data_IF_289576739324
#
_entry.id   IF_289576739324
#
_cell.length_a   1.000
_cell.length_b   1.000
_cell.length_c   1.000
_cell.angle_alpha   90.00
_cell.angle_beta   90.00
_cell.angle_gamma   90.00
#
_symmetry.space_group_name_H-M   'P 1'
#
loop_
_entity.id
_entity.type
_entity.pdbx_description
1 polymer ?
#
# COMPACT_ATOMS: atom_id res chain seq x y z
N UNK A 1 -5.81 24.77 32.96
CA UNK A 1 -6.48 24.34 31.91
C UNK A 1 -4.97 23.48 31.09
N UNK A 2 -3.99 23.92 30.85
CA UNK A 2 -2.71 23.11 30.50
C UNK A 2 -1.79 21.85 31.28
N UNK A 3 -2.07 22.35 32.66
CA UNK A 3 -2.07 21.25 33.64
C UNK A 3 -2.62 20.22 33.62
N UNK A 4 -4.53 20.61 33.69
CA UNK A 4 -5.48 19.46 33.33
C UNK A 4 -5.48 18.57 32.39
N UNK A 5 -4.92 19.15 31.03
CA UNK A 5 -4.86 18.76 29.93
C UNK A 5 -3.93 17.53 29.85
N UNK A 6 -2.43 17.79 30.48
CA UNK A 6 -1.19 16.59 30.56
C UNK A 6 -1.63 15.96 31.32
N UNK A 7 -2.19 15.92 32.54
CA UNK A 7 -3.07 15.40 33.14
C UNK A 7 -3.73 13.90 32.76
N UNK A 8 -4.43 14.33 32.06
CA UNK A 8 -5.12 13.24 31.07
C UNK A 8 -4.30 11.54 31.15
N UNK A 9 -2.85 11.64 30.35
CA UNK A 9 -1.97 11.03 30.53
C UNK A 9 -1.42 10.13 31.60
N UNK A 10 -1.93 10.23 32.55
CA UNK A 10 -1.02 9.98 34.04
C UNK A 10 -1.73 8.97 34.36
N UNK A 11 -1.26 7.86 34.82
CA UNK A 11 -1.89 6.34 35.08
C UNK A 11 -2.80 6.17 35.95
N UNK A 12 -2.79 7.58 37.24
CA UNK A 12 -3.42 7.59 37.98
C UNK A 12 -4.90 8.19 37.97
N UNK A 13 -6.08 6.87 38.40
CA UNK A 13 -7.35 7.28 37.80
C UNK A 13 -8.08 8.47 38.48
N UNK A 14 -7.63 8.69 39.70
CA UNK A 14 -8.45 10.14 40.24
C UNK A 14 -8.04 11.20 39.67
N UNK A 15 -6.72 11.33 39.64
CA UNK A 15 -6.11 12.60 38.79
C UNK A 15 -6.49 12.98 37.86
N UNK A 16 -6.86 11.74 36.43
CA UNK A 16 -7.38 11.55 35.45
C UNK A 16 -8.83 12.40 35.59
N UNK A 17 -9.66 11.29 36.22
CA UNK A 17 -11.05 12.34 36.46
C UNK A 17 -11.75 13.50 37.27
N UNK A 18 -10.29 14.28 38.16
CA UNK A 18 -10.61 15.03 38.35
C UNK A 18 -9.99 16.27 37.83
N UNK A 19 -8.91 16.08 36.35
CA UNK A 19 -8.67 16.62 35.69
C UNK A 19 -9.62 16.95 34.54
N UNK A 20 -10.28 15.76 34.09
CA UNK A 20 -11.11 15.67 32.86
C UNK A 20 -12.77 16.86 33.28
N UNK A 21 -12.80 16.65 34.96
CA UNK A 21 -14.12 17.24 35.15
C UNK A 21 -14.16 18.88 35.21
N UNK A 22 -12.70 19.31 35.38
CA UNK A 22 -11.89 20.72 35.29
C UNK A 22 -12.17 20.93 34.18
N UNK A 23 -11.77 20.28 33.36
CA UNK A 23 -11.79 20.63 32.18
C UNK A 23 -13.29 20.67 31.18
N UNK A 24 -14.16 19.48 31.41
CA UNK A 24 -15.48 19.96 31.16
C UNK A 24 -16.32 21.34 31.77
N UNK A 25 -15.57 21.54 33.03
CA UNK A 25 -16.46 22.72 33.25
C UNK A 25 -15.59 23.87 33.09
N UNK A 26 -14.49 23.90 32.49
CA UNK A 26 -13.81 25.12 31.30
C UNK A 26 -14.20 25.92 30.20
N UNK A 27 -15.29 25.52 30.00
CA UNK A 27 -16.14 26.03 28.77
C UNK A 27 -14.75 26.41 28.12
N UNK A 28 -15.49 27.55 26.93
CA UNK A 28 -14.56 27.96 25.39
C UNK A 28 -12.91 27.83 25.91
N UNK A 29 -12.51 28.15 27.29
CA UNK A 29 -11.19 28.25 27.78
C UNK A 29 -10.79 27.03 27.14
N UNK A 30 -10.97 25.96 28.35
CA UNK A 30 -10.78 24.86 28.11
C UNK A 30 -11.10 23.65 26.53
N UNK A 31 -11.88 24.45 25.99
CA UNK A 31 -11.34 23.97 24.96
C UNK A 31 -10.78 24.03 24.03
N UNK A 32 -10.21 25.70 24.15
CA UNK A 32 -9.16 26.30 22.97
C UNK A 32 -7.80 25.21 22.92
N UNK A 33 -7.71 25.17 24.82
CA UNK A 33 -6.52 24.37 24.88
C UNK A 33 -6.40 22.89 24.51
N UNK A 34 -7.47 22.06 24.19
CA UNK A 34 -7.97 20.89 24.01
C UNK A 34 -7.63 21.12 22.82
N UNK A 35 -8.34 22.09 21.67
CA UNK A 35 -8.53 21.67 20.62
C UNK A 35 -6.54 21.90 20.04
N UNK A 36 -5.98 22.62 20.77
CA UNK A 36 -4.70 22.67 20.77
C UNK A 36 -3.77 21.73 20.96
N UNK A 37 -4.05 20.50 21.46
CA UNK A 37 -3.11 19.85 21.69
C UNK A 37 -3.73 18.85 21.19
N UNK A 38 -4.95 18.27 20.41
CA UNK A 38 -5.57 17.71 19.57
C UNK A 38 -5.00 17.60 17.96
N UNK A 39 -4.75 19.02 17.51
CA UNK A 39 -3.93 19.33 16.68
C UNK A 39 -2.42 18.79 16.15
N UNK A 40 -1.82 18.39 17.64
CA UNK A 40 -0.20 17.70 17.24
C UNK A 40 -0.66 15.81 16.69
N UNK A 41 -1.67 15.73 16.91
CA UNK A 41 -2.21 14.34 16.29
C UNK A 41 -2.97 14.31 15.09
N UNK A 42 -2.68 15.49 14.57
CA UNK A 42 -3.65 15.37 12.88
C UNK A 42 -4.88 15.28 13.31
N UNK A 43 -5.31 15.57 12.12
CA UNK A 43 -7.17 15.54 11.71
C UNK A 43 -7.56 14.31 11.16
N UNK A 44 -6.75 13.57 11.20
CA UNK A 44 -7.68 12.24 10.52
C UNK A 44 -7.46 11.32 11.90
N UNK A 45 -6.76 11.84 12.97
CA UNK A 45 -6.89 10.97 14.42
C UNK A 45 -7.66 11.76 14.88
N UNK A 46 -7.94 12.88 15.04
CA UNK A 46 -9.14 13.72 15.86
C UNK A 46 -10.79 13.20 15.04
N UNK A 47 -10.70 12.93 14.18
CA UNK A 47 -12.12 12.59 13.64
C UNK A 47 -11.94 10.96 13.85
N UNK A 48 -11.14 9.98 13.96
CA UNK A 48 -11.13 8.88 14.70
C UNK A 48 -11.59 8.48 15.65
N UNK A 49 -11.03 9.64 16.89
CA UNK A 49 -11.40 9.64 17.98
C UNK A 49 -12.70 10.85 18.40
N UNK A 50 -13.43 11.56 17.56
CA UNK A 50 -14.65 12.28 17.69
C UNK A 50 -15.63 11.39 17.54
N UNK A 51 -15.64 10.89 15.90
CA UNK A 51 -16.77 10.49 15.39
C UNK A 51 -17.16 8.86 15.97
N UNK A 52 -18.27 7.94 15.82
CA UNK A 52 -19.06 7.10 16.62
C UNK A 52 -18.60 6.16 15.93
N UNK A 53 -18.29 5.33 17.32
CA UNK A 53 -17.49 3.75 17.29
C UNK A 53 -18.03 2.67 16.11
N UNK A 54 -18.96 2.26 15.81
CA UNK A 54 -19.58 1.86 14.65
C UNK A 54 -20.43 1.72 13.25
N UNK A 55 -21.07 3.45 12.93
CA UNK A 55 -22.13 3.63 12.09
C UNK A 55 -21.28 4.44 10.73
N UNK A 56 -20.26 4.77 10.93
CA UNK A 56 -19.35 5.85 10.15
C UNK A 56 -17.99 4.75 9.43
N UNK A 57 -18.21 4.42 8.25
CA UNK A 57 -16.72 3.97 7.66
C UNK A 57 -15.42 4.84 7.47
N UNK A 58 -15.66 6.23 7.12
CA UNK A 58 -14.73 6.86 7.39
C UNK A 58 -13.90 6.99 8.60
N UNK A 59 -14.59 6.73 9.54
CA UNK A 59 -13.94 6.89 11.21
C UNK A 59 -13.51 5.52 11.48
N UNK A 60 -14.40 4.34 10.92
CA UNK A 60 -13.60 3.47 11.45
C UNK A 60 -12.24 2.93 10.52
N UNK A 61 -12.08 3.61 9.38
CA UNK A 61 -10.96 3.36 8.57
C UNK A 61 -9.74 4.29 8.98
N UNK A 62 -10.18 5.76 9.22
CA UNK A 62 -8.99 6.23 10.36
C UNK A 62 -8.66 6.00 11.79
N UNK A 63 -9.54 5.39 12.31
CA UNK A 63 -9.20 4.02 13.42
C UNK A 63 -7.73 3.05 13.08
N UNK A 64 -8.17 2.65 11.90
CA UNK A 64 -7.38 1.48 11.59
C UNK A 64 -5.53 2.22 11.67
N UNK A 65 -5.75 3.06 11.08
CA UNK A 65 -4.40 4.15 10.71
C UNK A 65 -4.06 4.51 11.84
N UNK A 66 -4.77 5.22 12.73
CA UNK A 66 -4.63 5.90 14.18
C UNK A 66 -3.78 5.54 15.47
N UNK A 67 -3.85 3.85 15.48
CA UNK A 67 -3.47 2.73 16.11
C UNK A 67 -2.13 2.40 16.11
N UNK A 68 -1.42 3.39 15.56
CA UNK A 68 0.17 2.95 16.26
C UNK A 68 1.00 3.07 17.50
N UNK A 69 1.34 1.76 18.27
CA UNK A 69 1.71 1.20 19.65
C UNK A 69 2.07 2.47 20.24
N UNK A 70 3.47 3.33 19.02
CA UNK A 70 4.84 3.93 19.73
C UNK A 70 4.30 5.91 19.59
N UNK A 71 3.25 6.01 19.53
CA UNK A 71 2.66 7.11 19.84
C UNK A 71 1.78 7.60 21.28
N UNK A 72 1.99 8.73 21.61
CA UNK A 72 1.15 9.76 22.51
C UNK A 72 -0.65 9.75 22.14
N UNK A 73 -1.13 8.96 23.55
CA UNK A 73 -2.52 9.12 23.52
C UNK A 73 -3.08 10.28 24.08
N UNK A 74 -2.37 10.96 24.54
CA UNK A 74 -2.98 12.67 24.74
C UNK A 74 -3.79 13.21 23.85
N UNK A 75 -3.28 13.45 22.36
CA UNK A 75 -4.29 13.82 21.46
C UNK A 75 -5.32 13.50 21.29
N UNK A 76 -5.64 11.62 21.42
CA UNK A 76 -7.33 11.08 20.96
C UNK A 76 -7.92 11.80 22.18
N UNK A 77 -7.03 11.79 23.65
CA UNK A 77 -7.97 12.25 24.76
C UNK A 77 -8.32 13.40 24.91
N UNK A 78 -7.63 14.11 24.60
CA UNK A 78 -8.33 15.68 24.10
C UNK A 78 -9.33 16.21 23.16
N UNK A 79 -9.01 15.29 22.08
CA UNK A 79 -10.06 15.11 20.60
C UNK A 79 -11.95 14.98 21.39
N UNK A 80 -11.72 13.82 22.10
CA UNK A 80 -12.95 12.89 23.47
C UNK A 80 -13.15 14.00 23.80
N UNK A 81 -12.44 14.50 24.85
CA UNK A 81 -12.89 15.57 25.62
C UNK A 81 -13.43 16.79 24.76
N UNK A 82 -12.90 17.46 23.99
CA UNK A 82 -13.00 18.53 23.03
C UNK A 82 -14.56 18.23 22.23
N UNK A 83 -15.20 17.32 21.71
CA UNK A 83 -16.35 16.98 21.28
C UNK A 83 -17.58 16.68 22.29
N UNK A 84 -16.95 15.64 23.54
CA UNK A 84 -17.63 16.03 24.15
C UNK A 84 -18.30 17.89 24.50
N UNK A 85 -17.74 18.46 24.74
CA UNK A 85 -17.91 20.01 25.38
C UNK A 85 -18.60 20.50 23.88
N UNK A 86 -18.70 20.40 22.53
CA UNK A 86 -19.22 20.41 21.52
C UNK A 86 -20.52 19.74 21.62
N UNK A 87 -20.28 18.96 21.76
CA UNK A 87 -22.09 17.88 22.14
C UNK A 87 -22.66 18.74 22.93
N UNK A 88 -22.53 19.17 24.23
CA UNK A 88 -23.01 20.07 25.62
C UNK A 88 -23.08 21.26 25.10
N UNK A 89 -22.49 21.97 24.80
CA UNK A 89 -22.41 23.54 24.51
C UNK A 89 -23.33 24.10 23.07
N UNK A 90 -23.91 24.54 23.06
CA UNK A 90 -24.47 25.02 21.20
C UNK A 90 -24.16 26.16 21.01
N UNK A 91 -23.61 26.73 21.97
CA UNK A 91 -22.93 27.64 21.67
C UNK A 91 -21.33 28.37 21.53
N UNK A 92 -20.50 27.16 22.03
CA UNK A 92 -19.24 26.78 21.60
C UNK A 92 -19.14 25.82 20.36
N UNK A 93 -20.46 25.42 19.89
CA UNK A 93 -20.49 24.41 18.81
C UNK A 93 -20.74 25.37 17.53
N UNK A 94 -21.37 26.73 17.74
CA UNK A 94 -21.34 27.47 16.64
C UNK A 94 -20.45 28.68 16.53
N UNK A 95 -19.96 28.50 17.32
CA UNK A 95 -18.40 29.50 17.63
C UNK A 95 -17.35 28.35 16.82
N UNK A 96 -16.93 27.16 16.86
CA UNK A 96 -16.60 25.86 16.17
C UNK A 96 -16.87 26.01 14.52
N UNK A 97 -18.02 25.44 14.34
CA UNK A 97 -18.44 25.82 13.13
C UNK A 97 -17.88 27.24 12.05
N UNK A 98 -17.81 27.95 12.74
CA UNK A 98 -17.35 29.31 12.03
C UNK A 98 -16.23 29.80 12.43
N UNK A 99 -15.32 28.78 13.08
CA UNK A 99 -13.71 29.12 13.11
C UNK A 99 -13.02 29.39 12.13
N UNK A 100 -12.02 30.17 11.79
CA UNK A 100 -11.40 30.17 10.86
C UNK A 100 -10.22 28.87 10.08
N UNK A 101 -10.58 28.18 11.49
CA UNK A 101 -9.69 26.92 11.64
C UNK A 101 -10.01 26.02 10.94
N UNK A 102 -9.68 25.15 9.61
CA UNK A 102 -10.51 23.88 9.02
C UNK A 102 -10.84 22.55 10.08
N UNK A 103 -9.45 22.93 10.94
CA UNK A 103 -9.44 21.88 12.15
C UNK A 103 -10.39 22.48 13.18
N UNK A 104 -10.88 22.99 13.48
CA UNK A 104 -12.08 23.27 14.06
C UNK A 104 -13.57 22.89 13.77
N UNK A 105 -14.05 23.28 12.47
CA UNK A 105 -15.20 23.24 12.22
C UNK A 105 -15.16 21.43 11.50
N UNK A 106 -14.00 20.87 11.41
CA UNK A 106 -14.19 19.47 11.00
C UNK A 106 -14.37 18.71 12.34
N UNK A 107 -14.01 19.60 13.33
CA UNK A 107 -13.90 18.99 14.71
C UNK A 107 -15.26 18.95 15.14
N UNK A 108 -16.10 20.32 14.83
CA UNK A 108 -17.51 20.17 14.77
C UNK A 108 -18.62 19.45 13.90
N UNK A 109 -18.64 19.20 13.00
CA UNK A 109 -18.89 18.37 12.17
C UNK A 109 -18.99 17.03 12.74
N UNK A 110 -17.26 16.39 13.28
CA UNK A 110 -17.48 14.96 13.84
C UNK A 110 -18.12 14.94 15.20
N UNK A 111 -18.22 15.80 15.70
CA UNK A 111 -19.29 15.36 17.53
C UNK A 111 -20.49 15.94 17.45
N UNK A 112 -21.13 16.29 16.10
CA UNK A 112 -22.54 16.39 15.24
C UNK A 112 -23.10 14.73 14.96
N UNK A 113 -21.77 13.85 15.05
CA UNK A 113 -22.07 12.36 14.77
C UNK A 113 -22.92 11.44 16.13
N UNK A 114 -22.91 12.09 17.24
CA UNK A 114 -23.32 11.86 18.28
C UNK A 114 -24.35 12.30 19.00
N UNK A 115 -24.99 13.34 17.99
CA UNK A 115 -26.17 14.25 18.36
C UNK A 115 -27.00 13.92 17.16
N UNK A 116 -28.04 13.47 17.03
CA UNK A 116 -28.79 13.60 15.99
C UNK A 116 -29.63 14.44 15.76
N UNK A 117 -30.19 15.69 16.78
CA UNK A 117 -30.56 16.76 16.21
C UNK A 117 -29.67 17.96 15.60
N UNK A 118 -28.57 17.92 15.67
CA UNK A 118 -27.84 18.61 15.17
C UNK A 118 -26.98 18.26 13.67
N UNK A 119 -27.18 17.33 13.41
CA UNK A 119 -26.51 16.49 11.83
C UNK A 119 -27.06 17.32 10.82
N UNK A 120 -28.18 17.69 10.91
CA UNK A 120 -28.72 18.78 9.38
C UNK A 120 -27.60 20.31 9.57
N UNK A 121 -27.84 20.87 11.02
CA UNK A 121 -27.27 22.08 10.97
C UNK A 121 -25.82 22.09 10.66
N UNK A 122 -24.99 20.70 11.22
CA UNK A 122 -24.03 20.85 11.12
C UNK A 122 -23.50 20.47 9.15
N UNK A 123 -23.96 19.73 8.93
CA UNK A 123 -24.37 19.67 7.07
C UNK A 123 -24.55 20.87 6.59
N UNK A 124 -25.30 21.61 6.99
CA UNK A 124 -25.63 22.56 6.18
C UNK A 124 -24.83 23.79 6.42
N UNK A 125 -23.71 23.61 7.64
CA UNK A 125 -22.56 24.60 7.60
C UNK A 125 -21.64 24.62 6.76
N UNK A 126 -21.59 23.33 6.21
CA UNK A 126 -20.41 22.53 5.27
C UNK A 126 -20.39 23.32 3.60
N UNK A 127 -21.94 23.44 3.33
CA UNK A 127 -22.06 23.93 1.53
C UNK A 127 -21.19 24.92 1.60
N UNK A 128 -20.43 25.58 2.44
CA UNK A 128 -20.09 27.23 1.96
C UNK A 128 -18.34 27.05 2.75
N UNK A 129 -17.79 25.68 3.17
CA UNK A 129 -16.85 25.34 2.99
C UNK A 129 -15.92 25.83 2.17
N UNK A 130 -14.64 26.22 2.59
CA UNK A 130 -13.96 26.74 1.89
C UNK A 130 -12.60 25.84 1.78
N UNK A 131 -12.34 24.67 2.28
CA UNK A 131 -11.05 23.64 2.28
C UNK A 131 -12.11 22.14 1.78
N UNK A 132 -10.91 22.29 0.61
CA UNK A 132 -11.48 21.26 0.20
C UNK A 132 -11.67 19.56 0.62
N UNK A 133 -10.82 19.22 1.36
CA UNK A 133 -10.55 18.08 2.40
C UNK A 133 -12.47 18.18 3.41
N UNK A 134 -12.48 19.34 3.62
CA UNK A 134 -13.65 19.19 4.84
C UNK A 134 -14.49 19.39 4.33
N UNK A 135 -14.93 19.35 2.27
CA UNK A 135 -15.80 19.06 1.64
C UNK A 135 -16.30 17.85 1.48
N UNK A 136 -14.91 17.03 1.23
CA UNK A 136 -15.04 15.59 0.62
C UNK A 136 -15.00 14.67 2.16
N UNK A 137 -14.91 15.37 3.33
CA UNK A 137 -15.11 14.68 4.36
C UNK A 137 -16.98 14.42 4.88
N UNK A 138 -17.24 16.13 4.46
CA UNK A 138 -18.68 16.53 4.49
C UNK A 138 -19.76 15.65 3.93
N UNK A 139 -19.28 15.13 2.75
CA UNK A 139 -20.37 14.03 1.96
C UNK A 139 -20.27 12.56 2.69
N UNK A 140 -18.67 12.82 2.97
CA UNK A 140 -18.70 11.02 3.99
C UNK A 140 -19.86 10.70 5.02
N UNK A 141 -19.73 12.12 5.89
CA UNK A 141 -20.56 12.30 7.06
C UNK A 141 -22.22 12.45 6.99
N UNK A 142 -22.21 13.06 5.42
CA UNK A 142 -23.34 12.98 5.24
C UNK A 142 -24.50 11.48 4.88
N UNK A 143 -23.91 10.99 4.18
CA UNK A 143 -24.09 9.65 3.61
C UNK A 143 -23.90 8.59 5.23
N UNK A 144 -23.08 8.95 5.81
CA UNK A 144 -23.50 8.05 7.51
C UNK A 144 -24.49 8.70 7.97
N UNK A 145 -24.64 9.75 8.32
CA UNK A 145 -26.25 10.33 8.83
C UNK A 145 -26.84 10.08 8.51
N UNK A 146 -27.53 10.06 6.77
CA UNK A 146 -28.20 9.49 6.10
C UNK A 146 -28.80 8.24 6.49
N UNK A 147 -28.09 7.35 6.81
CA UNK A 147 -27.60 5.52 7.21
C UNK A 147 -27.76 5.62 8.36
N UNK A 148 -27.61 6.38 9.28
CA UNK A 148 -28.45 6.46 10.63
C UNK A 148 -29.56 7.11 10.85
N UNK A 149 -30.33 8.11 9.88
CA UNK A 149 -31.89 8.29 10.31
C UNK A 149 -32.46 7.51 9.93
N UNK A 150 -31.95 6.48 8.46
CA UNK A 150 -33.17 5.20 8.04
C UNK A 150 -33.25 4.66 9.49
N UNK A 151 -32.17 4.27 9.80
CA UNK A 151 -32.84 3.48 11.23
C UNK A 151 -33.17 3.90 12.27
N UNK A 152 -32.93 4.98 12.58
CA UNK A 152 -33.76 5.65 13.71
C UNK A 152 -35.54 5.83 13.07
N UNK A 153 -35.64 6.14 11.61
CA UNK A 153 -37.11 6.47 11.45
C UNK A 153 -37.44 7.49 11.96
N UNK A 154 -36.18 9.14 12.47
CA UNK A 154 -37.14 9.97 13.05
C UNK A 154 -37.55 11.48 11.93
N UNK A 155 -37.80 10.82 10.78
CA UNK A 155 -38.02 11.99 10.14
C UNK A 155 -37.18 12.91 9.55
N UNK A 156 -35.58 12.86 9.82
CA UNK A 156 -34.78 13.23 9.06
C UNK A 156 -34.12 13.13 7.89
N UNK A 157 -34.05 11.82 7.51
CA UNK A 157 -33.52 11.16 6.30
C UNK A 157 -33.57 12.19 4.83
N UNK A 158 -35.09 12.65 4.80
CA UNK A 158 -34.92 13.52 3.73
C UNK A 158 -34.04 14.96 3.72
N UNK A 159 -34.23 15.38 4.85
CA UNK A 159 -33.14 16.25 4.95
C UNK A 159 -31.46 16.37 4.56
N UNK A 160 -31.38 14.84 5.02
CA UNK A 160 -29.89 14.65 5.31
C UNK A 160 -29.88 14.22 3.74
N UNK A 161 -30.47 13.49 3.29
CA UNK A 161 -30.67 12.81 1.99
C UNK A 161 -30.13 14.29 0.91
N UNK A 162 -30.96 15.15 0.73
CA UNK A 162 -30.66 16.21 0.18
C UNK A 162 -29.77 17.18 0.23
N UNK A 163 -28.98 17.29 1.35
CA UNK A 163 -27.98 18.03 2.09
C UNK A 163 -26.89 16.79 1.35
N UNK A 164 -26.88 15.78 1.26
CA UNK A 164 -25.88 14.43 0.86
C UNK A 164 -25.72 14.55 -0.61
N UNK A 165 -26.46 15.11 -1.33
CA UNK A 165 -26.56 14.70 -2.99
C UNK A 165 -25.99 16.61 -3.13
N UNK A 166 -26.39 17.75 -2.62
CA UNK A 166 -25.73 18.99 -2.66
C UNK A 166 -23.82 19.05 -2.63
N UNK A 167 -23.65 18.56 -1.44
CA UNK A 167 -22.83 17.95 -0.94
C UNK A 167 -21.62 17.20 -2.02
N UNK A 168 -22.14 16.22 -2.36
CA UNK A 168 -21.68 15.22 -3.53
C UNK A 168 -20.94 15.87 -4.56
N UNK A 169 -22.33 16.56 -5.17
CA UNK A 169 -21.96 17.95 -6.20
C UNK A 169 -20.52 18.34 -5.85
N UNK A 170 -20.38 18.73 -4.82
CA UNK A 170 -19.81 19.86 -4.50
C UNK A 170 -17.82 19.58 -4.36
N UNK A 171 -18.46 18.30 -3.85
CA UNK A 171 -17.28 17.21 -3.86
C UNK A 171 -16.98 16.85 -5.27
N UNK A 172 -17.72 16.61 -6.03
CA UNK A 172 -17.26 16.53 -7.37
C UNK A 172 -16.47 17.53 -8.07
N UNK A 173 -16.03 18.92 -8.05
CA UNK A 173 -15.81 19.77 -8.21
C UNK A 173 -14.12 19.82 -7.88
N UNK A 174 -13.91 19.02 -6.47
CA UNK A 174 -12.66 19.16 -5.57
C UNK A 174 -12.03 18.01 -5.79
N UNK A 175 -12.94 16.96 -6.25
CA UNK A 175 -12.45 15.44 -6.37
C UNK A 175 -10.92 14.94 -7.44
N UNK A 176 -10.82 15.89 -8.16
CA UNK A 176 -9.52 15.68 -8.94
C UNK A 176 -8.29 15.92 -7.78
N UNK A 177 -7.44 14.76 -7.44
CA UNK A 177 -6.16 14.95 -6.72
C UNK A 177 -5.40 15.69 -7.62
N UNK A 178 -4.42 16.58 -7.01
CA UNK A 178 -3.54 17.29 -7.83
C UNK A 178 -2.59 16.06 -8.51
N UNK A 179 -2.61 16.13 -9.64
CA UNK A 179 -1.93 15.65 -10.73
C UNK A 179 -0.85 16.09 -11.22
N UNK A 180 0.24 15.36 -11.16
CA UNK A 180 1.38 15.76 -11.94
C UNK A 180 1.73 14.16 -13.28
N UNK A 181 1.45 14.75 -14.24
CA UNK A 181 1.28 13.61 -15.53
C UNK A 181 2.57 14.54 -16.13
N UNK A 182 3.39 15.10 -16.45
CA UNK A 182 4.63 15.19 -17.11
C UNK A 182 5.91 15.56 -15.64
N UNK A 183 7.26 15.70 -15.34
CA UNK A 183 8.07 15.83 -15.27
C UNK A 183 8.47 17.51 -14.80
N UNK A 184 7.84 18.15 -15.87
CA UNK A 184 7.86 20.05 -15.53
C UNK A 184 6.83 20.23 -15.00
N UNK A 185 5.65 19.43 -14.64
CA UNK A 185 4.61 19.92 -13.68
C UNK A 185 4.66 19.76 -12.18
N UNK A 186 5.87 18.98 -11.72
CA UNK A 186 6.32 18.61 -10.37
C UNK A 186 6.39 20.07 -9.47
N UNK A 187 5.36 19.97 -8.67
CA UNK A 187 5.53 21.69 -7.79
C UNK A 187 6.06 21.24 -6.97
N UNK A 188 7.46 22.21 -7.16
CA UNK A 188 8.77 22.28 -6.13
C UNK A 188 8.25 22.36 -4.76
N UNK A 189 7.32 22.99 -4.15
CA UNK A 189 6.89 22.58 -2.54
C UNK A 189 6.80 20.93 -1.83
N UNK A 190 6.12 19.75 -3.39
CA UNK A 190 6.27 18.87 -3.03
C UNK A 190 7.16 18.11 -2.52
N UNK A 191 8.21 18.17 -3.55
CA UNK A 191 10.08 17.61 -3.49
C UNK A 191 10.51 18.37 -2.29
N UNK A 192 9.89 19.56 -1.85
CA UNK A 192 10.49 19.84 -0.61
C UNK A 192 9.96 19.19 0.81
N UNK A 193 8.93 18.90 0.92
CA UNK A 193 8.01 18.05 1.55
C UNK A 193 8.40 16.79 1.62
N UNK A 194 8.62 15.76 0.46
CA UNK A 194 9.35 14.46 0.48
C UNK A 194 10.69 14.19 0.78
N UNK A 195 11.56 15.66 0.98
CA UNK A 195 13.00 16.18 1.09
C UNK A 195 12.94 15.91 3.09
N UNK A 196 12.07 16.40 3.18
CA UNK A 196 11.96 16.59 4.75
C UNK A 196 11.15 15.52 5.55
N UNK A 197 10.62 14.23 4.61
CA UNK A 197 9.78 13.27 5.28
C UNK A 197 8.53 14.49 5.65
N UNK A 198 7.67 15.24 5.07
CA UNK A 198 6.66 15.77 5.49
C UNK A 198 5.45 15.11 4.28
N UNK A 199 6.00 14.73 3.06
CA UNK A 199 5.06 13.71 2.37
C UNK A 199 5.96 11.86 2.03
N UNK A 200 5.01 11.33 1.94
CA UNK A 200 5.65 9.96 2.14
C UNK A 200 4.67 9.57 0.81
N UNK A 201 5.29 8.28 0.12
CA UNK A 201 3.91 7.79 -1.12
C UNK A 201 3.28 7.09 0.05
N UNK A 202 1.78 6.69 -0.90
CA UNK A 202 0.82 6.35 0.08
C UNK A 202 0.41 4.83 -0.76
N UNK A 203 1.07 4.66 -1.75
CA UNK A 203 1.02 3.11 -2.42
C UNK A 203 0.67 3.36 -3.96
N UNK A 204 0.36 2.88 -4.64
CA UNK A 204 -0.14 2.73 -6.38
C UNK A 204 -1.16 2.21 -6.92
N UNK A 205 -1.86 2.44 -8.54
CA UNK A 205 -2.75 1.54 -8.92
C UNK A 205 -2.23 1.38 -9.78
N UNK A 206 -2.18 -0.18 -10.79
CA UNK A 206 -1.67 0.04 -12.06
C UNK A 206 -2.94 -0.84 -12.54
N UNK A 207 -3.22 -0.71 -13.62
CA UNK A 207 -4.34 -1.32 -14.74
C UNK A 207 -3.02 -1.61 -15.89
N UNK A 208 -3.57 -2.23 -16.88
CA UNK A 208 -2.51 -2.46 -18.03
C UNK A 208 -2.25 -1.97 -18.52
N UNK A 209 -2.61 -0.57 -18.58
CA UNK A 209 -2.18 0.31 -19.19
C UNK A 209 -1.73 1.76 -18.57
N UNK A 210 -2.22 2.02 -17.42
CA UNK A 210 -1.94 2.84 -16.28
C UNK A 210 -1.46 2.64 -15.12
N UNK A 211 -0.23 3.44 -14.74
CA UNK A 211 0.51 2.91 -13.57
C UNK A 211 0.32 4.30 -13.17
N UNK A 212 -0.25 4.63 -11.81
CA UNK A 212 -0.31 5.85 -11.10
C UNK A 212 0.18 5.78 -9.75
N UNK A 213 1.20 6.16 -8.69
CA UNK A 213 1.43 6.33 -7.47
C UNK A 213 1.14 7.35 -6.74
N UNK A 214 0.68 7.60 -5.21
CA UNK A 214 0.11 8.22 -5.30
C UNK A 214 1.27 8.55 -3.76
N UNK A 215 1.63 9.84 -3.48
CA UNK A 215 1.96 10.83 -2.56
C UNK A 215 0.72 11.04 -1.65
N UNK A 216 1.27 11.11 -0.26
CA UNK A 216 0.10 11.92 0.95
C UNK A 216 1.19 12.82 1.71
N UNK A 217 0.56 14.25 1.23
CA UNK A 217 1.29 15.56 2.11
C UNK A 217 1.16 15.17 3.48
N UNK A 218 1.70 15.95 4.12
CA UNK A 218 1.51 16.41 5.72
C UNK A 218 0.00 16.62 6.29
N UNK A 219 -0.50 17.47 5.24
CA UNK A 219 -1.90 18.02 5.48
C UNK A 219 -3.56 16.68 4.70
N UNK A 220 -2.30 15.74 4.83
CA UNK A 220 -3.25 14.63 4.26
C UNK A 220 -3.76 14.95 2.63
N UNK A 221 -3.55 15.53 2.02
CA UNK A 221 -3.64 15.45 1.05
C UNK A 221 -2.73 14.72 -0.54
N UNK A 222 -3.84 13.94 -1.56
CA UNK A 222 -3.07 13.07 -2.42
C UNK A 222 -2.53 13.56 -3.75
N UNK A 223 -1.84 13.64 -4.06
CA UNK A 223 -0.99 13.93 -5.65
C UNK A 223 -0.88 13.00 -5.80
N UNK A 224 -1.37 12.31 -7.28
CA UNK A 224 -1.55 11.30 -7.97
C UNK A 224 -0.25 12.23 -9.17
N UNK A 225 0.72 11.16 -9.14
CA UNK A 225 2.14 11.15 -10.01
C UNK A 225 1.89 9.74 -11.02
N UNK A 226 2.34 10.19 -11.94
CA UNK A 226 2.59 9.56 -13.39
C UNK A 226 4.15 9.11 -12.67
N UNK A 227 4.68 7.73 -13.81
CA UNK A 227 5.34 7.18 -13.48
C UNK A 227 7.04 7.81 -14.14
N UNK A 228 6.93 8.89 -14.74
CA UNK A 228 8.04 9.38 -15.07
C UNK A 228 7.64 10.91 -13.89
N UNK A 229 7.00 11.51 -13.47
CA UNK A 229 6.63 12.24 -11.88
C UNK A 229 7.36 11.47 -11.13
N UNK A 230 7.00 10.72 -10.52
CA UNK A 230 7.31 9.69 -9.47
C UNK A 230 8.99 9.60 -10.03
N UNK A 231 9.58 9.30 -10.84
CA UNK A 231 11.18 9.33 -10.70
C UNK A 231 12.01 10.44 -10.64
N UNK A 232 11.10 11.52 -11.49
CA UNK A 232 11.51 12.81 -11.18
C UNK A 232 11.26 13.47 -9.51
N UNK A 233 10.34 12.93 -9.09
CA UNK A 233 9.98 13.60 -7.44
C UNK A 233 11.33 12.81 -6.70
N UNK A 234 11.48 11.52 -6.82
CA UNK A 234 12.67 10.83 -6.24
C UNK A 234 14.11 11.46 -6.60
N UNK A 235 14.25 11.73 -7.97
CA UNK A 235 15.72 12.26 -8.64
C UNK A 235 16.12 13.86 -7.56
N UNK A 236 14.82 14.36 -7.31
CA UNK A 236 14.74 15.80 -6.85
C UNK A 236 14.83 16.03 -5.39
N UNK A 237 14.21 14.83 -4.53
CA UNK A 237 14.09 14.42 -3.15
C UNK A 237 15.41 13.72 -2.42
N UNK A 238 16.29 13.28 -3.52
CA UNK A 238 17.19 12.49 -3.27
C UNK A 238 18.46 13.34 -3.46
N UNK A 239 18.28 14.18 -4.11
CA UNK A 239 19.30 15.62 -4.00
C UNK A 239 19.67 16.31 -3.04
N UNK A 240 18.32 16.12 -2.38
CA UNK A 240 17.98 16.98 -1.04
C UNK A 240 18.16 16.24 0.02
N UNK A 241 18.69 14.65 0.05
CA UNK A 241 18.56 13.99 0.97
C UNK A 241 17.70 13.52 1.32
N UNK A 242 16.24 13.38 1.02
CA UNK A 242 15.06 12.60 1.17
C UNK A 242 14.71 11.14 0.21
N UNK A 243 14.92 9.87 0.82
CA UNK A 243 14.77 8.99 0.17
C UNK A 243 13.55 8.08 0.63
N UNK A 244 12.87 8.07 -0.70
CA UNK A 244 11.22 7.31 -0.29
C UNK A 244 11.42 6.07 -1.04
N UNK A 245 11.56 4.85 -0.73
CA UNK A 245 11.62 3.83 -2.08
C UNK A 245 10.20 3.61 -2.35
N UNK A 246 9.32 3.90 -1.31
CA UNK A 246 7.79 3.59 -2.00
C UNK A 246 7.40 4.44 -3.84
N UNK A 247 8.30 5.34 -3.81
CA UNK A 247 8.28 6.17 -5.09
C UNK A 247 8.50 5.34 -6.88
N UNK A 248 9.59 4.53 -6.17
CA UNK A 248 10.34 3.94 -7.04
C UNK A 248 10.04 2.26 -7.32
N UNK A 249 10.07 1.68 -6.24
CA UNK A 249 9.31 0.20 -5.96
C UNK A 249 8.50 -0.56 -6.75
N UNK A 250 7.50 0.18 -7.08
CA UNK A 250 6.34 -0.63 -7.79
C UNK A 250 6.59 -0.11 -9.08
N UNK A 251 7.33 1.21 -9.81
CA UNK A 251 8.08 1.01 -10.91
C UNK A 251 9.06 0.16 -11.43
N UNK A 252 10.20 -0.38 -9.89
CA UNK A 252 11.00 -0.82 -10.29
C UNK A 252 10.02 -2.45 -10.96
N UNK A 253 9.37 -3.05 -9.98
CA UNK A 253 9.12 -4.33 -9.94
C UNK A 253 7.44 -4.57 -10.27
N UNK A 254 6.80 -4.08 -10.77
CA UNK A 254 5.40 -4.05 -10.77
C UNK A 254 4.76 -3.51 -12.19
N UNK A 255 6.17 -2.52 -12.92
CA UNK A 255 5.52 -2.32 -14.09
C UNK A 255 5.97 -3.10 -15.40
N UNK A 256 4.84 -2.89 -16.36
CA UNK A 256 5.25 -3.99 -17.70
C UNK A 256 5.24 -3.25 -18.86
N UNK A 257 4.67 -2.01 -18.80
CA UNK A 257 4.59 -1.39 -20.23
C UNK A 257 5.60 -0.74 -20.37
N UNK A 258 6.41 0.00 -19.83
CA UNK A 258 7.76 1.28 -19.71
C UNK A 258 9.04 0.81 -19.18
N UNK A 259 9.82 -0.62 -19.86
CA UNK A 259 10.62 -0.93 -19.77
C UNK A 259 12.22 0.09 -19.24
N UNK A 260 11.97 1.14 -20.38
CA UNK A 260 13.27 2.28 -19.91
C UNK A 260 13.08 2.69 -18.79
N UNK A 261 11.70 3.03 -18.05
CA UNK A 261 11.67 3.87 -16.76
C UNK A 261 12.02 2.34 -15.83
N UNK A 262 11.27 1.59 -16.42
CA UNK A 262 11.44 0.28 -15.02
C UNK A 262 12.85 0.41 -14.46
N UNK A 263 13.55 -0.17 -15.83
CA UNK A 263 15.46 -0.15 -15.33
C UNK A 263 15.77 1.19 -14.66
N UNK A 264 15.07 2.40 -15.48
CA UNK A 264 15.72 3.35 -14.41
C UNK A 264 15.75 3.56 -13.31
N UNK A 265 14.31 3.15 -12.79
CA UNK A 265 14.03 2.96 -11.52
C UNK A 265 14.53 1.98 -10.76
N UNK A 266 14.93 1.32 -10.84
CA UNK A 266 15.59 -0.85 -10.65
C UNK A 266 17.07 0.00 -10.36
N UNK A 267 17.90 1.09 -11.07
CA UNK A 267 18.96 1.21 -10.61
C UNK A 267 19.00 2.44 -9.53
N UNK A 268 18.24 3.29 -9.58
CA UNK A 268 18.02 4.14 -8.54
C UNK A 268 18.03 3.41 -7.02
N UNK A 269 16.82 2.88 -6.94
CA UNK A 269 16.65 1.70 -5.59
C UNK A 269 17.98 0.64 -5.36
N UNK A 270 18.71 0.44 -6.40
CA UNK A 270 19.89 -0.62 -5.88
C UNK A 270 21.00 0.74 -6.09
N UNK A 271 21.18 1.35 -6.38
CA UNK A 271 22.45 2.59 -5.81
C UNK A 271 21.79 2.91 -4.56
N UNK A 272 20.74 3.05 -3.94
CA UNK A 272 20.67 3.68 -2.75
C UNK A 272 19.87 3.13 -1.85
N UNK A 273 20.15 1.73 -2.01
CA UNK A 273 19.78 0.82 -0.93
C UNK A 273 20.90 1.36 0.46
N UNK A 274 21.36 1.44 0.53
CA UNK A 274 22.35 2.02 1.81
C UNK A 274 21.12 3.05 2.79
N UNK A 275 20.47 4.16 2.21
CA UNK A 275 19.59 5.03 2.75
C UNK A 275 18.37 3.90 3.18
N UNK A 276 18.14 2.86 2.71
CA UNK A 276 16.73 1.92 3.36
C UNK A 276 17.26 1.37 4.51
N UNK A 277 16.07 1.54 5.54
CA UNK A 277 16.15 0.45 6.74
C UNK A 277 16.86 -0.62 7.11
N UNK A 278 18.16 -1.10 7.82
CA UNK A 278 18.59 -1.84 7.63
C UNK A 278 17.75 -3.49 7.64
N UNK A 279 16.93 -3.58 8.55
CA UNK A 279 15.69 -5.10 8.48
C UNK A 279 15.10 -4.93 6.96
N UNK A 280 14.95 -4.02 6.29
CA UNK A 280 14.24 -4.38 4.92
C UNK A 280 15.32 -4.33 4.06
N UNK A 281 16.46 -3.45 3.86
CA UNK A 281 17.71 -3.87 2.76
C UNK A 281 17.79 -4.78 2.17
N UNK A 282 18.28 -6.01 3.09
CA UNK A 282 18.31 -7.50 2.40
C UNK A 282 17.32 -7.64 1.39
N UNK A 283 15.87 -7.95 2.02
CA UNK A 283 14.62 -8.04 1.48
C UNK A 283 14.42 -7.31 -0.12
N UNK A 284 14.74 -5.83 -0.02
CA UNK A 284 14.58 -5.05 -1.34
C UNK A 284 15.25 -5.27 -2.20
N UNK A 285 17.05 -5.43 -1.86
CA UNK A 285 17.54 -6.10 -2.99
C UNK A 285 17.52 -7.38 -3.54
N UNK A 286 16.90 -8.15 -3.01
CA UNK A 286 16.61 -9.38 -3.32
C UNK A 286 15.03 -9.24 -4.41
N UNK A 287 14.27 -8.12 -3.67
CA UNK A 287 13.52 -8.09 -4.83
C UNK A 287 14.09 -7.55 -5.71
N UNK A 288 14.87 -6.76 -5.94
CA UNK A 288 15.20 -5.92 -7.19
C UNK A 288 15.98 -6.96 -8.29
N UNK A 289 16.42 -7.53 -7.33
CA UNK A 289 17.80 -9.08 -8.20
C UNK A 289 16.27 -9.82 -8.78
N UNK A 290 14.95 -10.21 -7.96
CA UNK A 290 14.04 -11.02 -8.68
C UNK A 290 13.54 -10.52 -10.08
N UNK A 291 13.11 -9.33 -10.21
CA UNK A 291 12.67 -8.24 -10.98
C UNK A 291 13.66 -7.99 -12.11
N UNK A 292 14.96 -8.65 -12.03
CA UNK A 292 16.14 -8.68 -12.84
C UNK A 292 17.05 -7.31 -13.03
N UNK A 293 16.88 -6.75 -11.80
CA UNK A 293 18.06 -5.52 -11.79
C UNK A 293 19.30 -5.93 -11.25
N UNK A 294 20.18 -4.98 -11.60
CA UNK A 294 21.74 -5.82 -10.93
C UNK A 294 21.72 -4.87 -9.99
N UNK A 295 22.24 -5.63 -8.81
CA UNK A 295 22.02 -5.04 -7.63
C UNK A 295 23.65 -5.65 -7.13
N UNK A 296 24.82 -4.28 -6.92
CA UNK A 296 25.26 -4.83 -6.51
C UNK A 296 25.80 -4.97 -4.91
N UNK A 297 24.65 -5.23 -4.43
CA UNK A 297 25.04 -5.57 -2.73
C UNK A 297 24.55 -6.83 -2.84
N UNK A 298 25.36 -8.38 -2.53
CA UNK A 298 24.93 -9.61 -2.42
C UNK A 298 24.08 -9.87 -1.77
N UNK A 299 22.70 -10.64 -2.20
CA UNK A 299 21.96 -10.92 -0.89
C UNK A 299 22.39 -11.97 -0.09
N UNK A 300 21.67 -11.90 1.24
CA UNK A 300 22.14 -12.83 2.41
C UNK A 300 20.67 -13.61 2.39
N UNK A 301 20.79 -14.90 2.99
CA UNK A 301 19.51 -15.88 3.77
C UNK A 301 19.69 -16.42 4.38
N UNK A 302 19.13 -16.70 5.34
CA UNK A 302 18.70 -17.50 6.68
C UNK A 302 18.63 -18.93 6.34
N UNK A 303 19.55 -19.70 5.96
CA UNK A 303 19.50 -21.49 6.08
C UNK A 303 18.34 -21.70 7.42
N UNK A 304 18.27 -21.41 8.22
CA UNK A 304 17.70 -21.90 9.02
C UNK A 304 16.25 -22.09 9.49
N UNK A 305 15.69 -20.54 8.07
CA UNK A 305 14.65 -20.28 8.08
C UNK A 305 13.85 -19.82 6.57
N UNK A 306 14.04 -20.65 6.15
CA UNK A 306 14.11 -20.87 4.49
C UNK A 306 12.87 -20.43 4.20
N UNK A 307 11.66 -21.08 4.84
CA UNK A 307 10.12 -21.25 4.32
C UNK A 307 10.01 -19.93 4.69
N UNK A 308 10.51 -18.70 5.80
CA UNK A 308 10.51 -17.14 5.45
C UNK A 308 11.71 -16.58 4.78
N UNK A 309 12.61 -17.14 4.07
CA UNK A 309 13.72 -16.37 3.18
C UNK A 309 13.92 -16.89 1.85
N UNK A 310 12.61 -17.45 1.06
CA UNK A 310 12.53 -17.84 -0.02
C UNK A 310 13.09 -16.70 -1.03
N UNK A 311 12.50 -16.11 -0.99
CA UNK A 311 12.67 -14.46 -1.49
C UNK A 311 14.54 -14.05 -1.58
N UNK A 312 14.84 -14.31 -0.67
CA UNK A 312 16.29 -14.06 -0.63
C UNK A 312 17.23 -15.34 -0.66
N UNK A 313 16.65 -16.17 -0.26
CA UNK A 313 17.44 -17.89 -1.20
C UNK A 313 17.84 -17.56 -2.66
N UNK A 314 16.63 -17.70 -3.64
CA UNK A 314 16.54 -17.36 -5.16
C UNK A 314 17.36 -16.22 -5.64
N UNK A 315 17.53 -15.27 -5.09
CA UNK A 315 18.10 -13.80 -4.84
C UNK A 315 19.09 -14.19 -5.46
N UNK A 316 19.97 -15.11 -4.26
CA UNK A 316 21.18 -14.88 -3.84
C UNK A 316 21.73 -16.04 -4.53
N UNK A 317 21.05 -17.14 -5.06
CA UNK A 317 21.69 -17.92 -6.14
C UNK A 317 21.66 -17.42 -7.40
N UNK A 318 20.98 -16.66 -8.13
CA UNK A 318 20.71 -15.74 -8.81
C UNK A 318 21.95 -15.15 -9.21
N UNK A 319 22.41 -14.28 -7.88
CA UNK A 319 23.48 -13.55 -8.13
C UNK A 319 25.27 -14.43 -7.94
N UNK A 320 24.75 -15.85 -7.79
CA UNK A 320 25.81 -16.97 -7.99
C UNK A 320 26.33 -17.14 -6.65
N UNK A 321 25.74 -16.81 -5.54
CA UNK A 321 26.11 -17.51 -4.26
C UNK A 321 26.39 -19.29 -4.32
N UNK A 322 27.28 -19.86 -3.91
CA UNK A 322 27.52 -21.26 -3.80
C UNK A 322 27.21 -22.03 -2.27
N UNK A 323 26.67 -21.08 -1.25
CA UNK A 323 25.86 -21.39 -0.38
C UNK A 323 24.92 -21.82 -0.30
N UNK A 324 24.10 -20.73 -1.13
CA UNK A 324 22.63 -20.96 -1.95
C UNK A 324 22.26 -21.94 -2.78
N UNK A 325 23.47 -22.66 -3.72
CA UNK A 325 22.84 -23.66 -4.38
C UNK A 325 23.40 -25.01 -3.46
N UNK A 326 24.24 -25.44 -2.41
CA UNK A 326 24.13 -25.95 -1.68
C UNK A 326 23.18 -26.52 -0.28
N UNK A 327 22.47 -25.30 -0.10
CA UNK A 327 20.96 -25.45 0.29
C UNK A 327 20.08 -26.04 -0.37
N UNK A 328 19.92 -25.52 -1.38
CA UNK A 328 18.67 -25.81 -2.74
C UNK A 328 18.74 -27.29 -3.14
N UNK A 329 20.05 -27.76 -3.20
CA UNK A 329 19.75 -29.37 -3.24
C UNK A 329 19.66 -30.16 -1.78
N UNK A 330 19.95 -29.75 -0.83
CA UNK A 330 19.05 -30.01 0.33
C UNK A 330 17.47 -30.07 0.98
N UNK A 331 17.00 -28.84 0.20
CA UNK A 331 16.04 -28.58 0.65
C UNK A 331 14.32 -29.52 0.08
N UNK A 332 15.01 -30.48 -0.82
CA UNK A 332 14.15 -30.74 -1.92
C UNK A 332 13.35 -32.21 -1.52
N UNK A 333 12.08 -32.61 -1.06
CA UNK A 333 11.14 -33.43 -0.65
C UNK A 333 10.28 -33.16 -1.13
N UNK A 334 9.74 -34.13 -2.21
CA UNK A 334 8.19 -34.76 -2.45
C UNK A 334 7.41 -34.33 -1.62
N UNK A 335 6.95 -33.45 -0.49
CA UNK A 335 5.50 -33.49 0.52
C UNK A 335 4.19 -32.52 -0.56
N UNK A 336 3.61 -33.39 0.21
CA UNK A 336 1.86 -33.61 -0.27
C UNK A 336 1.59 -31.94 -0.33
N UNK A 337 2.30 -31.12 0.30
CA UNK A 337 1.84 -29.43 0.23
C UNK A 337 2.18 -28.84 -0.57
N UNK A 338 1.07 -27.60 -0.63
CA UNK A 338 0.36 -26.92 -1.80
C UNK A 338 1.54 -25.94 -2.35
N UNK A 339 2.66 -25.87 -2.02
CA UNK A 339 3.77 -24.96 -2.60
C UNK A 339 4.98 -25.99 -2.87
N UNK A 340 5.71 -25.79 -4.09
CA UNK A 340 6.70 -26.47 -4.32
C UNK A 340 7.66 -25.51 -5.11
N UNK A 341 7.48 -24.13 -4.67
CA UNK A 341 8.39 -23.14 -5.31
C UNK A 341 9.98 -23.56 -5.49
N UNK A 342 10.31 -23.87 -4.31
CA UNK A 342 11.68 -24.42 -4.02
C UNK A 342 12.04 -25.25 -5.16
N UNK A 343 11.51 -26.24 -5.65
CA UNK A 343 12.20 -27.15 -6.66
C UNK A 343 11.79 -26.29 -8.16
N UNK A 344 11.84 -25.38 -7.91
CA UNK A 344 11.91 -24.39 -9.19
C UNK A 344 13.44 -24.06 -9.12
N UNK A 345 13.95 -23.88 -7.83
CA UNK A 345 15.63 -23.06 -7.61
C UNK A 345 16.49 -24.16 -8.17
N UNK A 346 16.23 -25.28 -8.27
CA UNK A 346 17.16 -26.31 -8.45
C UNK A 346 17.60 -26.32 -10.16
N UNK A 347 17.00 -25.34 -10.96
CA UNK A 347 17.62 -25.01 -12.13
C UNK A 347 18.46 -23.99 -12.34
N UNK A 348 18.87 -23.06 -11.12
CA UNK A 348 19.89 -22.47 -11.00
C UNK A 348 21.28 -23.03 -10.22
N UNK A 349 21.29 -24.56 -9.76
CA UNK A 349 22.21 -25.01 -9.49
C UNK A 349 22.73 -25.54 -11.01
N UNK A 350 22.32 -25.71 -11.47
CA UNK A 350 22.79 -26.11 -13.26
C UNK A 350 24.02 -27.66 -13.13
N UNK A 351 23.61 -28.46 -12.70
CA UNK A 351 24.50 -29.48 -12.23
C UNK A 351 23.39 -30.97 -12.96
N UNK A 352 24.01 -32.13 -13.79
CA UNK A 352 22.75 -32.74 -14.24
C UNK A 352 22.45 -33.89 -13.00
N UNK A 353 23.13 -33.80 -11.66
CA UNK A 353 22.32 -34.03 -10.33
C UNK A 353 21.11 -33.67 -10.40
N UNK A 354 21.17 -32.18 -10.23
CA UNK A 354 20.06 -31.38 -10.45
C UNK A 354 18.82 -31.32 -10.84
N UNK A 355 19.23 -31.46 -12.37
CA UNK A 355 18.43 -32.37 -13.56
C UNK A 355 17.83 -33.19 -13.47
N UNK A 356 18.83 -34.13 -13.29
CA UNK A 356 18.03 -35.89 -12.93
C UNK A 356 17.20 -35.84 -11.52
N UNK A 357 17.38 -35.12 -10.68
CA UNK A 357 16.42 -34.88 -9.52
C UNK A 357 15.18 -34.37 -10.22
N UNK A 358 15.33 -33.21 -10.58
CA UNK A 358 14.16 -32.16 -10.76
C UNK A 358 13.16 -33.51 -12.10
N UNK A 359 13.63 -33.87 -13.06
CA UNK A 359 13.11 -35.09 -13.92
C UNK A 359 12.46 -36.13 -13.17
N UNK A 360 12.94 -36.53 -12.14
CA UNK A 360 12.20 -37.69 -11.34
C UNK A 360 10.99 -36.92 -10.54
N UNK A 361 11.37 -35.56 -9.83
CA UNK A 361 10.14 -35.11 -8.98
C UNK A 361 8.74 -34.85 -9.92
N UNK A 362 9.33 -34.24 -11.24
CA UNK A 362 8.18 -33.78 -12.39
C UNK A 362 7.59 -35.53 -12.34
N UNK A 363 7.91 -36.08 -12.51
CA UNK A 363 7.55 -37.43 -12.67
C UNK A 363 6.61 -38.22 -11.24
N UNK A 364 7.09 -37.75 -10.17
CA UNK A 364 6.89 -38.81 -8.71
C UNK A 364 5.78 -37.54 -8.62
N UNK A 365 6.22 -36.80 -8.39
CA UNK A 365 4.92 -35.09 -7.90
C UNK A 365 4.15 -34.38 -8.70
N UNK A 366 2.44 -34.35 -9.02
CA UNK A 366 2.07 -33.98 -9.46
C UNK A 366 1.82 -32.32 -9.37
N UNK A 367 2.14 -31.95 -8.10
CA UNK A 367 1.58 -30.93 -7.30
C UNK A 367 3.12 -29.64 -7.93
N UNK A 368 4.29 -30.44 -8.08
CA UNK A 368 5.76 -29.97 -8.17
C UNK A 368 5.93 -29.68 -9.54
N UNK A 369 5.15 -30.42 -10.71
CA UNK A 369 5.37 -30.86 -12.21
C UNK A 369 6.11 -29.48 -12.59
N UNK A 370 5.19 -28.57 -12.85
CA UNK A 370 5.51 -27.17 -13.09
C UNK A 370 6.46 -26.53 -12.68
N UNK A 371 7.09 -26.70 -11.38
CA UNK A 371 8.21 -25.72 -10.45
C UNK A 371 9.52 -26.49 -11.41
N UNK A 372 9.17 -27.93 -11.59
CA UNK A 372 10.10 -29.34 -11.63
C UNK A 372 10.46 -28.65 -13.70
N UNK A 373 9.54 -28.97 -13.75
CA UNK A 373 9.80 -28.44 -15.64
C UNK A 373 10.53 -26.97 -15.52
N UNK A 374 9.94 -25.72 -14.65
CA UNK A 374 10.78 -24.71 -14.98
C UNK A 374 12.42 -24.54 -14.57
N UNK A 375 12.53 -26.01 -12.96
CA UNK A 375 14.31 -25.64 -13.26
C UNK A 375 14.70 -26.84 -14.37
N UNK A 376 14.15 -27.53 -15.20
CA UNK A 376 14.72 -28.15 -16.43
C UNK A 376 14.51 -27.35 -17.65
N UNK A 377 13.87 -26.60 -17.54
CA UNK A 377 13.77 -25.71 -19.08
C UNK A 377 14.96 -24.24 -18.52
N UNK A 378 15.59 -24.25 -17.00
CA UNK A 378 16.35 -23.00 -17.16
C UNK A 378 17.87 -23.44 -17.34
N UNK A 379 17.64 -24.76 -17.06
CA UNK A 379 18.69 -25.64 -17.08
C UNK A 379 19.69 -26.18 -18.60
N UNK A 380 18.29 -26.16 -19.57
CA UNK A 380 18.34 -26.18 -21.03
C UNK A 380 18.34 -27.81 -21.01
N UNK A 381 17.29 -28.48 -20.24
CA UNK A 381 17.53 -29.84 -20.32
C UNK A 381 16.51 -30.76 -21.48
N UNK A 382 16.97 -31.22 -22.58
CA UNK A 382 15.65 -31.71 -23.39
C UNK A 382 14.69 -32.15 -23.06
N UNK A 383 14.57 -32.97 -21.59
CA UNK A 383 13.63 -33.81 -21.01
C UNK A 383 12.81 -32.76 -20.78
N UNK A 384 12.71 -31.40 -20.63
CA UNK A 384 11.50 -30.56 -20.47
C UNK A 384 10.70 -30.47 -21.03
N UNK A 385 10.87 -30.72 -22.99
CA UNK A 385 10.18 -31.00 -24.15
C UNK A 385 8.96 -31.49 -24.08
N UNK A 386 9.58 -32.92 -23.66
CA UNK A 386 8.73 -34.42 -23.21
C UNK A 386 7.50 -33.64 -22.07
N UNK A 387 8.26 -32.92 -21.07
CA UNK A 387 7.36 -32.70 -19.70
C UNK A 387 6.36 -31.55 -20.09
N UNK A 388 6.71 -30.72 -20.84
CA UNK A 388 5.95 -29.57 -20.88
C UNK A 388 4.31 -29.13 -21.07
N UNK A 389 4.23 -30.13 -21.99
CA UNK A 389 2.58 -30.22 -22.26
C UNK A 389 1.96 -30.56 -21.52
N UNK A 390 2.01 -31.72 -20.26
CA UNK A 390 1.16 -32.01 -18.85
C UNK A 390 2.07 -31.08 -17.78
N UNK A 391 2.65 -30.18 -18.07
CA UNK A 391 2.89 -29.33 -16.77
C UNK A 391 2.05 -27.89 -17.45
N UNK A 392 1.95 -27.22 -18.64
CA UNK A 392 0.94 -26.74 -19.21
C UNK A 392 -0.43 -26.60 -18.43
N UNK A 393 -0.78 -27.74 -18.42
CA UNK A 393 -2.45 -28.44 -18.08
C UNK A 393 -2.34 -28.48 -16.76
N UNK A 394 -0.96 -29.05 -15.81
CA UNK A 394 -1.31 -28.82 -14.55
C UNK A 394 -0.46 -27.40 -13.53
N UNK A 395 -0.21 -26.43 -14.22
CA UNK A 395 -0.22 -25.73 -13.50
C UNK A 395 0.12 -25.62 -12.45
N UNK A 396 -1.13 -25.43 -11.81
CA UNK A 396 -1.18 -24.96 -10.04
C UNK A 396 -0.21 -23.69 -9.82
N UNK A 397 0.06 -23.75 -8.56
CA UNK A 397 0.31 -22.42 -7.71
C UNK A 397 1.66 -22.43 -8.18
N UNK A 398 2.30 -22.77 -9.21
CA UNK A 398 3.64 -22.81 -9.96
C UNK A 398 3.96 -22.36 -11.15
N UNK A 399 2.69 -21.49 -11.71
CA UNK A 399 2.76 -21.05 -13.33
C UNK A 399 3.48 -20.39 -13.34
N UNK A 400 4.14 -19.51 -12.49
CA UNK A 400 4.87 -17.90 -12.62
C UNK A 400 6.29 -18.43 -12.63
N UNK A 401 6.54 -19.27 -11.34
CA UNK A 401 8.15 -20.19 -11.82
C UNK A 401 8.50 -20.68 -13.25
N UNK A 402 7.65 -21.44 -13.93
CA UNK A 402 7.51 -21.95 -15.26
C UNK A 402 7.52 -20.56 -16.53
N UNK A 403 6.81 -20.10 -16.31
CA UNK A 403 6.71 -18.23 -17.03
C UNK A 403 7.97 -17.91 -17.29
N UNK A 404 8.49 -17.59 -16.10
CA UNK A 404 9.57 -16.84 -15.68
C UNK A 404 10.99 -17.63 -16.50
N UNK A 405 10.67 -19.14 -16.26
CA UNK A 405 11.84 -20.09 -16.60
C UNK A 405 11.77 -20.03 -18.19
N UNK A 406 10.68 -19.81 -18.78
CA UNK A 406 10.88 -19.70 -19.97
C UNK A 406 11.21 -18.14 -20.65
N UNK A 407 11.24 -17.50 -19.81
CA UNK A 407 11.49 -15.89 -20.18
C UNK A 407 13.51 -15.83 -20.20
N UNK A 408 13.29 -16.94 -18.98
CA UNK A 408 15.03 -16.87 -18.85
C UNK A 408 15.89 -17.39 -19.61
N UNK A 409 15.24 -18.62 -20.04
CA UNK A 409 15.99 -20.01 -20.76
C UNK A 409 15.29 -20.51 -22.21
N UNK A 410 14.57 -19.62 -22.66
CA UNK A 410 13.95 -19.66 -24.02
C UNK A 410 14.57 -20.49 -25.52
N UNK A 411 13.69 -21.40 -25.75
CA UNK A 411 14.43 -21.99 -26.84
C UNK A 411 13.97 -22.38 -28.22
N UNK A 412 14.11 -22.03 -29.33
CA UNK A 412 13.24 -22.03 -30.92
C UNK A 412 11.72 -23.55 -30.46
N UNK A 413 12.71 -24.43 -30.23
CA UNK A 413 12.11 -26.02 -30.01
C UNK A 413 10.75 -25.69 -28.50
N UNK A 414 11.25 -25.08 -28.07
CA UNK A 414 10.19 -24.63 -26.70
C UNK A 414 9.11 -23.77 -27.36
N UNK A 415 9.42 -22.80 -27.84
CA UNK A 415 8.10 -21.65 -28.84
C UNK A 415 7.77 -22.48 -29.61
N UNK A 416 8.23 -23.78 -30.62
CA UNK A 416 7.48 -24.40 -31.37
C UNK A 416 6.40 -25.67 -30.46
N UNK A 417 6.93 -25.92 -29.58
CA UNK A 417 6.00 -26.59 -28.74
C UNK A 417 4.87 -26.05 -28.11
N UNK A 418 5.27 -24.90 -27.61
CA UNK A 418 3.76 -24.09 -26.78
C UNK A 418 2.91 -23.37 -28.31
N UNK A 419 3.07 -23.38 -29.40
CA UNK A 419 2.67 -22.93 -30.76
C UNK A 419 1.34 -24.34 -30.95
N UNK A 420 2.02 -25.30 -30.91
CA UNK A 420 1.83 -26.49 -31.56
C UNK A 420 0.64 -26.80 -29.88
N UNK A 421 0.60 -26.78 -28.57
CA UNK A 421 -0.27 -26.56 -27.85
C UNK A 421 -1.52 -25.35 -27.67
N UNK A 422 -1.06 -23.82 -28.16
CA UNK A 422 -1.69 -23.17 -28.42
C UNK A 422 -3.16 -23.18 -29.23
N UNK A 423 -2.25 -24.04 -30.44
CA UNK A 423 -3.17 -24.51 -31.81
C UNK A 423 -4.34 -25.56 -31.39
N UNK A 424 -4.38 -26.47 -30.09
CA UNK A 424 -4.94 -27.41 -29.72
C UNK A 424 -5.89 -26.67 -28.57
N UNK A 425 -5.92 -25.68 -27.96
CA UNK A 425 -6.49 -24.96 -27.66
C UNK A 425 -6.33 -24.83 -25.72
N UNK A 426 -4.95 -25.02 -26.01
CA UNK A 426 -4.37 -24.73 -24.50
C UNK A 426 -4.21 -23.35 -24.20
N UNK A 427 -4.87 -22.96 -22.96
CA UNK A 427 -5.17 -21.34 -23.15
C UNK A 427 -4.01 -20.86 -21.52
N UNK A 428 -3.12 -21.79 -21.32
CA UNK A 428 -1.82 -21.48 -21.06
C UNK A 428 -0.92 -21.45 -21.68
N UNK A 429 -0.50 -22.32 -22.54
CA UNK A 429 0.46 -21.61 -23.93
C UNK A 429 -0.10 -20.61 -24.66
N UNK A 430 -1.38 -20.53 -25.01
CA UNK A 430 -1.61 -19.09 -25.36
C UNK A 430 -1.07 -17.92 -24.82
N UNK A 431 -1.63 -18.18 -23.51
CA UNK A 431 -0.91 -16.76 -22.08
C UNK A 431 0.45 -16.94 -22.33
N UNK A 432 1.34 -17.82 -22.00
CA UNK A 432 2.51 -18.16 -22.12
C UNK A 432 3.30 -17.01 -23.94
N UNK A 433 2.38 -17.69 -24.57
CA UNK A 433 3.30 -16.84 -25.83
C UNK A 433 2.66 -15.88 -25.96
N UNK A 434 1.63 -15.47 -25.77
CA UNK A 434 1.43 -13.69 -25.75
C UNK A 434 2.66 -12.88 -24.66
N UNK A 435 2.81 -13.57 -23.43
CA UNK A 435 3.83 -12.83 -22.66
C UNK A 435 5.61 -12.90 -22.98
N UNK A 436 5.85 -14.13 -24.18
CA UNK A 436 7.27 -14.39 -24.71
C UNK A 436 6.96 -13.41 -25.84
N UNK A 437 5.99 -13.24 -26.44
CA UNK A 437 6.03 -12.22 -27.39
C UNK A 437 6.13 -10.56 -27.08
N UNK A 438 5.58 -10.40 -25.73
CA UNK A 438 5.25 -9.13 -25.24
C UNK A 438 6.92 -8.75 -25.00
N UNK A 439 7.25 -9.87 -24.38
CA UNK A 439 8.92 -9.36 -23.93
C UNK A 439 9.84 -9.69 -25.40
N UNK A 440 9.57 -9.62 -26.46
CA UNK A 440 10.31 -9.81 -27.73
C UNK A 440 11.12 -11.58 -27.44
N UNK A 441 11.06 -11.80 -26.76
CA UNK A 441 11.97 -13.48 -26.72
C UNK A 441 11.40 -14.05 -27.57
N UNK A 442 10.30 -13.96 -28.10
CA UNK A 442 9.65 -14.83 -29.23
C UNK A 442 9.26 -13.82 -30.38
N UNK A 443 9.47 -14.56 -31.78
CA UNK A 443 8.87 -13.75 -32.37
C UNK A 443 7.72 -13.89 -32.74
N UNK A 444 6.97 -12.41 -33.63
CA UNK A 444 5.68 -12.02 -33.72
C UNK A 444 5.24 -13.70 -34.31
#
# INVERSE_FOLDING_TARGET
MWKAVFSLERPVPATRTRSESELLKGGATAYGVLVKVARVGGMEQALAAAGPTSSCSITAAARFTAQRPDRSTLPTKAVDLAARMLMEDAALRQRAQRSEEPFERGLALAAASRVPATQVEALTAMRLEPDPKLRLWATAFAECFTRQAEKRNDGSEEALSGAARELAELADEVRAPLRCVEPGELEPVLVDELARGLAESAGYSSSNDVMTLTVRRENGERVELSPACALAAYDAAAAKGGYDEGLLKPLATAMHGDLKLRKAAGQRLARDLDHVQENRRNYLAAELVLAGHEVPRKVTFDATRLSSSSIELEASVRQGNPEAKAVIQKLILCSSDVDQRELALLGYVGTKAAADRAYELARQCPSGKAAAVAALVRMKDPRALKLLPQAMEDWGFNQEALKRALLEAYTPKLGEQLLALEAKGNNQARSAVQYLKAANVMKP
#
